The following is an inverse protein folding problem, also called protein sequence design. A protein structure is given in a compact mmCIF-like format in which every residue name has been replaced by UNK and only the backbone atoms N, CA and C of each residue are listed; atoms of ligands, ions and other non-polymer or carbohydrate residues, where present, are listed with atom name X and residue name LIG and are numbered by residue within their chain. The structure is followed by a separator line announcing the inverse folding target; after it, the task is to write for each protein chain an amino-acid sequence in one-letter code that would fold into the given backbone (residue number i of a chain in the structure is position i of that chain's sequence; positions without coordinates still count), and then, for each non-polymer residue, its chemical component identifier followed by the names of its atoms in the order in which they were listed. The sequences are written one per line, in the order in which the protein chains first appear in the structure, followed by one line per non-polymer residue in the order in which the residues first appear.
data_IF_975510592778
#
_entry.id   IF_975510592778
#
_cell.length_a   1.000
_cell.length_b   1.000
_cell.length_c   1.000
_cell.angle_alpha   90.00
_cell.angle_beta   90.00
_cell.angle_gamma   90.00
#
_symmetry.space_group_name_H-M   'P 1'
#
loop_
_entity.id
_entity.type
_entity.pdbx_description
1 polymer ?
#
# COMPACT_ATOMS: atom_id res chain seq x y z
N UNK A 1 38.94 10.57 -66.53
CA UNK A 1 38.09 9.68 -65.83
C UNK A 1 37.74 9.31 -64.35
N UNK A 2 35.94 9.66 -64.31
CA UNK A 2 35.36 8.98 -63.31
C UNK A 2 35.52 10.22 -62.32
N UNK A 3 33.88 10.85 -62.71
CA UNK A 3 32.70 10.99 -61.91
C UNK A 3 32.32 11.24 -60.95
N UNK A 4 31.92 12.30 -60.10
CA UNK A 4 30.96 12.52 -58.84
C UNK A 4 29.68 11.44 -59.27
N UNK A 5 29.33 11.17 -58.45
CA UNK A 5 28.15 10.17 -57.99
C UNK A 5 27.89 10.49 -56.63
N UNK A 6 26.96 10.94 -56.43
CA UNK A 6 25.42 11.49 -56.10
C UNK A 6 25.05 10.44 -54.91
N UNK A 7 24.13 11.24 -54.35
CA UNK A 7 22.52 10.78 -54.00
C UNK A 7 22.68 9.77 -52.49
N UNK A 8 21.96 10.08 -51.69
CA UNK A 8 21.18 10.09 -50.59
C UNK A 8 20.32 8.26 -50.72
N UNK A 9 20.33 7.33 -50.15
CA UNK A 9 19.96 6.88 -49.67
C UNK A 9 19.48 6.90 -48.39
N UNK A 10 17.87 6.84 -47.89
CA UNK A 10 17.61 7.26 -46.73
C UNK A 10 16.96 5.75 -46.15
N UNK A 11 18.01 5.38 -45.36
CA UNK A 11 17.53 3.85 -44.89
C UNK A 11 16.19 4.42 -43.65
N UNK A 12 15.30 4.56 -43.88
CA UNK A 12 13.81 3.97 -43.43
C UNK A 12 14.10 2.53 -42.45
N UNK A 13 14.60 2.78 -41.14
CA UNK A 13 14.42 2.19 -40.22
C UNK A 13 12.85 2.07 -39.80
N UNK A 14 11.95 1.24 -40.22
CA UNK A 14 10.70 1.01 -39.35
C UNK A 14 10.65 0.63 -37.92
N UNK A 15 10.42 1.88 -37.37
CA UNK A 15 9.94 1.19 -35.93
C UNK A 15 9.22 0.10 -35.75
N UNK A 16 9.37 -1.20 -35.57
CA UNK A 16 8.70 -2.13 -35.07
C UNK A 16 8.40 -2.17 -33.81
N UNK A 17 7.45 -1.35 -34.13
CA UNK A 17 6.57 -0.89 -32.55
C UNK A 17 5.51 -2.63 -31.99
N UNK A 18 7.29 -2.79 -31.59
CA UNK A 18 6.23 -4.10 -30.65
C UNK A 18 5.58 -3.57 -29.60
N UNK A 19 4.09 -3.31 -29.99
CA UNK A 19 2.86 -3.63 -28.64
C UNK A 19 3.02 -4.69 -27.62
N UNK A 20 4.08 -4.59 -27.03
CA UNK A 20 4.26 -5.08 -25.74
C UNK A 20 2.38 -5.00 -25.15
N UNK A 21 1.50 -5.53 -25.64
CA UNK A 21 0.24 -5.52 -24.48
C UNK A 21 0.63 -5.65 -23.63
N UNK A 22 0.64 -5.30 -22.40
CA UNK A 22 0.87 -5.63 -21.25
C UNK A 22 -0.02 -6.37 -20.60
N UNK A 23 -0.22 -7.93 -20.92
CA UNK A 23 -1.11 -8.74 -20.28
C UNK A 23 -1.19 -8.26 -18.61
N UNK A 24 -2.07 -7.73 -18.25
CA UNK A 24 -2.50 -7.34 -17.01
C UNK A 24 -2.13 -8.61 -16.01
N UNK A 25 -1.09 -8.76 -15.38
CA UNK A 25 -0.44 -9.94 -14.53
C UNK A 25 -1.32 -9.67 -13.36
N UNK A 26 -2.56 -10.68 -13.58
CA UNK A 26 -3.04 -11.48 -12.76
C UNK A 26 -2.10 -12.16 -11.64
N UNK A 27 -1.20 -11.73 -10.37
CA UNK A 27 -0.18 -12.46 -9.62
C UNK A 27 -0.94 -11.63 -8.42
N UNK A 28 -1.68 -12.89 -7.68
CA UNK A 28 -2.35 -12.84 -5.89
C UNK A 28 -0.60 -13.13 -5.39
N UNK A 29 -1.19 -12.62 -4.44
CA UNK A 29 0.06 -12.25 -3.25
C UNK A 29 0.57 -13.89 -3.14
N UNK A 30 2.12 -14.29 -3.17
CA UNK A 30 2.34 -15.55 -3.00
C UNK A 30 2.65 -15.67 -1.55
N UNK A 31 2.63 -16.54 -0.90
CA UNK A 31 2.81 -17.24 0.12
C UNK A 31 3.62 -16.57 1.46
N UNK A 32 4.67 -16.31 0.50
CA UNK A 32 5.27 -15.60 1.46
C UNK A 32 5.28 -14.19 1.64
N UNK A 33 4.67 -13.73 0.77
CA UNK A 33 3.94 -12.43 1.18
C UNK A 33 2.66 -12.15 1.80
N UNK A 34 1.68 -13.44 1.89
CA UNK A 34 1.13 -13.65 2.68
C UNK A 34 0.85 -13.61 3.96
N UNK A 35 2.07 -14.34 4.24
CA UNK A 35 2.95 -14.56 5.38
C UNK A 35 3.80 -13.05 6.15
N UNK A 36 4.47 -12.35 5.05
CA UNK A 36 4.78 -11.22 5.41
C UNK A 36 3.69 -10.19 6.07
N UNK A 37 2.67 -9.97 4.98
CA UNK A 37 1.54 -9.13 5.36
C UNK A 37 0.97 -9.66 6.50
N UNK A 38 0.43 -10.74 7.20
CA UNK A 38 0.24 -11.17 8.55
C UNK A 38 0.98 -10.66 9.45
N UNK A 39 2.55 -10.76 8.86
CA UNK A 39 3.48 -10.67 10.49
C UNK A 39 3.26 -8.77 10.23
N UNK A 40 3.36 -7.96 9.48
CA UNK A 40 2.92 -6.55 9.40
C UNK A 40 2.19 -5.86 10.13
N UNK A 41 0.68 -6.76 10.03
CA UNK A 41 -0.47 -6.67 10.56
C UNK A 41 -0.82 -6.82 12.08
N UNK A 42 0.36 -7.97 12.36
CA UNK A 42 0.26 -8.32 13.66
C UNK A 42 1.44 -7.65 14.46
N UNK A 43 2.46 -7.27 13.66
CA UNK A 43 3.05 -5.92 15.00
C UNK A 43 2.37 -4.35 14.53
N UNK A 44 2.23 -4.49 13.90
CA UNK A 44 0.72 -2.30 13.85
C UNK A 44 0.15 -2.87 14.90
N UNK A 45 -0.64 -3.60 15.12
CA UNK A 45 -1.65 -3.40 15.88
C UNK A 45 -2.07 -4.89 17.23
N UNK A 46 -1.54 -5.92 16.34
CA UNK A 46 -1.88 -6.73 17.71
C UNK A 46 -0.73 -6.84 18.81
N UNK A 47 0.47 -6.96 18.66
CA UNK A 47 1.52 -7.19 19.58
C UNK A 47 2.33 -6.16 20.01
N UNK A 48 2.92 -5.55 19.62
CA UNK A 48 3.78 -4.13 19.91
C UNK A 48 3.07 -2.98 19.91
N UNK A 49 2.33 -3.02 18.93
CA UNK A 49 1.03 -1.45 18.47
C UNK A 49 2.13 -0.80 17.98
N UNK A 50 3.00 -1.02 17.08
CA UNK A 50 4.17 0.14 16.35
C UNK A 50 3.45 0.65 15.26
N UNK A 51 2.22 0.73 15.35
CA UNK A 51 1.43 1.97 14.69
C UNK A 51 1.38 3.66 15.39
N UNK A 52 2.05 4.31 14.88
CA UNK A 52 2.06 5.43 15.72
C UNK A 52 0.71 6.23 16.16
N UNK A 53 -0.45 5.99 15.57
CA UNK A 53 -1.76 6.29 15.45
C UNK A 53 -2.72 5.24 16.51
N UNK A 54 -1.95 4.71 17.04
CA UNK A 54 -2.81 3.10 17.49
C UNK A 54 -3.90 3.71 18.59
N UNK A 55 -2.98 4.87 19.54
CA UNK A 55 -4.03 5.24 20.49
C UNK A 55 -5.08 6.00 19.72
N UNK A 56 -5.17 6.29 18.96
CA UNK A 56 -6.56 6.86 18.44
C UNK A 56 -7.43 6.12 17.45
N UNK A 57 -6.96 4.84 17.71
CA UNK A 57 -8.36 4.02 17.10
C UNK A 57 -9.28 3.66 18.19
N UNK A 58 -10.36 3.91 18.15
CA UNK A 58 -11.47 3.54 18.97
C UNK A 58 -12.39 2.64 19.15
N UNK A 59 -11.94 1.43 18.05
CA UNK A 59 -12.66 0.11 17.96
C UNK A 59 -10.87 -0.72 17.98
N UNK A 60 -10.37 -1.01 18.86
CA UNK A 60 -9.21 -1.65 18.64
C UNK A 60 -9.25 -3.21 18.28
N UNK A 61 -10.89 -3.36 18.36
CA UNK A 61 -11.05 -5.21 17.84
C UNK A 61 -11.65 -5.04 16.41
N UNK A 62 -11.72 -3.99 15.92
CA UNK A 62 -12.59 -3.90 14.22
C UNK A 62 -11.53 -2.75 13.62
N UNK A 63 -10.71 -3.30 12.85
CA UNK A 63 -9.60 -2.54 12.38
C UNK A 63 -10.18 -2.33 10.93
N UNK A 64 -10.37 -1.33 9.95
CA UNK A 64 -10.46 -1.09 8.52
C UNK A 64 -9.23 -1.41 7.64
N UNK A 65 -9.10 -2.00 6.65
CA UNK A 65 -8.23 -2.13 5.99
C UNK A 65 -8.90 -1.76 4.65
N UNK A 66 -7.77 -1.26 3.82
CA UNK A 66 -8.18 -0.48 2.57
C UNK A 66 -7.65 -1.60 1.98
N UNK A 67 -8.73 -1.83 0.91
CA UNK A 67 -8.24 -3.29 -0.02
C UNK A 67 -7.49 -2.85 -1.45
N UNK A 68 -7.25 -1.24 -1.54
CA UNK A 68 -6.53 -0.35 -2.54
C UNK A 68 -4.90 -0.45 -2.20
N UNK A 69 -4.25 -1.31 -2.38
CA UNK A 69 -2.50 -1.08 -2.28
C UNK A 69 -2.04 0.27 -3.51
N UNK A 70 -1.22 1.10 -3.13
CA UNK A 70 -0.16 1.89 -3.65
C UNK A 70 1.26 2.08 -3.56
N UNK A 71 2.09 1.83 -4.87
CA UNK A 71 3.17 2.31 -4.45
C UNK A 71 3.77 3.50 -4.74
N UNK A 72 4.31 3.66 -3.48
CA UNK A 72 4.87 5.19 -2.73
C UNK A 72 6.32 5.94 -3.57
N UNK A 73 7.22 5.03 -4.36
CA UNK A 73 7.94 5.39 -5.78
C UNK A 73 7.32 5.32 -6.37
N UNK A 74 5.39 4.77 -6.79
CA UNK A 74 5.40 5.26 -8.13
C UNK A 74 3.84 4.93 -8.16
N UNK A 75 3.40 6.10 -7.53
CA UNK A 75 1.74 6.61 -6.91
C UNK A 75 1.14 6.28 -8.74
N UNK A 76 1.41 6.23 -9.83
CA UNK A 76 0.74 6.58 -11.32
C UNK A 76 0.81 4.91 -11.58
N UNK A 77 1.47 4.12 -10.65
CA UNK A 77 1.32 2.46 -11.31
C UNK A 77 0.04 1.65 -11.09
N UNK A 78 -0.76 1.31 -12.02
CA UNK A 78 -1.82 0.51 -12.15
C UNK A 78 -2.04 0.11 -10.17
N UNK A 79 -3.28 0.22 -10.13
CA UNK A 79 -4.09 0.04 -8.97
C UNK A 79 -3.93 -1.39 -8.57
N UNK A 80 -3.55 -2.07 -7.56
CA UNK A 80 -3.08 -3.45 -7.21
C UNK A 80 -4.74 -3.62 -6.04
N UNK A 81 -5.47 -4.77 -5.59
CA UNK A 81 -6.46 -4.47 -4.80
C UNK A 81 -6.21 -5.84 -4.15
N UNK A 82 -5.88 -5.84 -2.79
CA UNK A 82 -5.60 -7.15 -2.25
C UNK A 82 -6.97 -7.68 -2.06
N UNK A 83 -6.86 -9.20 -2.54
CA UNK A 83 -7.82 -10.31 -1.91
C UNK A 83 -8.64 -9.89 -0.75
N UNK A 84 -9.59 -10.61 -0.50
CA UNK A 84 -10.11 -10.98 0.96
C UNK A 84 -9.24 -12.48 1.53
N UNK A 85 -9.13 -13.19 1.10
CA UNK A 85 -8.44 -14.40 1.30
C UNK A 85 -6.92 -14.39 1.33
N UNK A 86 -6.44 -12.51 1.40
CA UNK A 86 -5.22 -12.55 1.91
C UNK A 86 -5.33 -11.76 3.56
N UNK A 87 -6.21 -11.29 3.79
CA UNK A 87 -6.31 -10.69 5.13
C UNK A 87 -6.80 -11.70 6.23
N UNK A 88 -5.13 -11.41 7.06
CA UNK A 88 -5.10 -12.38 8.01
C UNK A 88 -6.96 -12.10 9.27
N UNK A 89 -6.55 -13.30 9.60
CA UNK A 89 -7.54 -13.33 11.24
C UNK A 89 -6.71 -13.26 12.44
N UNK A 90 -7.12 -12.93 13.21
CA UNK A 90 -6.10 -12.87 14.72
C UNK A 90 -7.49 -12.84 15.95
N UNK A 91 -6.78 -13.62 16.79
CA UNK A 91 -8.36 -13.73 17.97
C UNK A 91 -9.02 -12.45 18.44
N UNK A 92 -8.26 -11.57 18.39
CA UNK A 92 -8.49 -10.17 19.19
C UNK A 92 -8.48 -8.94 18.13
N UNK A 93 -8.48 -9.20 17.15
CA UNK A 93 -8.62 -8.30 16.31
C UNK A 93 -9.11 -8.61 15.10
N UNK A 94 -10.27 -7.98 14.70
CA UNK A 94 -10.79 -8.28 13.12
C UNK A 94 -10.69 -6.95 12.29
N UNK A 95 -9.49 -7.88 10.84
CA UNK A 95 -9.72 -6.55 9.62
C UNK A 95 -10.52 -6.75 9.38
N UNK A 96 -11.62 -5.79 8.69
CA UNK A 96 -12.65 -5.41 7.73
C UNK A 96 -12.17 -4.91 6.29
N UNK A 97 -11.76 -5.71 5.61
CA UNK A 97 -11.50 -5.09 4.16
C UNK A 97 -12.48 -4.17 3.61
N UNK A 98 -11.85 -3.07 3.14
CA UNK A 98 -13.45 -1.96 3.00
C UNK A 98 -12.57 -1.68 1.60
N UNK A 99 -13.43 -1.37 0.38
CA UNK A 99 -13.09 -0.52 -0.47
C UNK A 99 -12.94 1.04 -0.05
N UNK A 100 -12.67 2.11 -0.99
CA UNK A 100 -12.61 3.43 -0.65
C UNK A 100 -13.83 4.07 -1.12
N UNK A 101 -15.16 3.03 -1.93
CA UNK A 101 -16.07 3.91 -2.05
C UNK A 101 -16.95 3.49 -1.12
N UNK A 102 -17.06 1.90 -0.54
CA UNK A 102 -17.67 1.99 0.73
C UNK A 102 -17.40 2.40 1.83
N UNK A 103 -15.94 3.41 2.01
CA UNK A 103 -15.57 3.96 3.34
C UNK A 103 -15.75 5.26 2.98
N UNK A 104 -16.01 5.61 1.90
CA UNK A 104 -16.52 6.76 1.76
C UNK A 104 -17.96 7.12 2.11
N UNK A 105 -18.80 5.57 2.11
CA UNK A 105 -20.35 5.82 1.71
C UNK A 105 -20.77 5.60 3.23
N UNK A 106 -19.99 5.00 4.14
CA UNK A 106 -20.12 4.91 5.85
C UNK A 106 -20.37 6.13 6.03
N UNK A 107 -21.60 6.24 6.37
CA UNK A 107 -21.74 7.36 6.98
C UNK A 107 -22.04 7.48 8.40
N UNK A 108 -20.32 7.91 9.07
CA UNK A 108 -20.31 8.04 10.63
C UNK A 108 -20.41 9.14 11.09
N UNK A 109 -20.97 9.19 12.17
CA UNK A 109 -21.07 10.24 13.36
C UNK A 109 -19.64 11.20 13.74
N UNK A 110 -18.48 10.15 13.96
CA UNK A 110 -17.41 10.39 13.84
C UNK A 110 -15.91 10.21 13.42
N UNK A 111 -15.33 10.39 13.43
CA UNK A 111 -13.72 10.26 12.37
C UNK A 111 -13.37 8.47 12.57
N UNK A 112 -12.94 7.92 11.53
CA UNK A 112 -12.72 6.39 11.47
C UNK A 112 -11.20 6.72 11.06
N UNK A 113 -10.16 6.38 11.71
CA UNK A 113 -9.11 5.63 11.38
C UNK A 113 -8.85 4.46 10.55
N UNK A 114 -8.17 4.82 9.63
CA UNK A 114 -8.41 2.88 8.80
C UNK A 114 -6.61 2.72 8.16
N UNK A 115 -6.60 1.37 7.64
CA UNK A 115 -5.57 1.22 7.90
C UNK A 115 -5.03 1.00 6.11
N UNK A 116 -3.97 1.17 5.05
CA UNK A 116 -3.57 1.27 4.20
C UNK A 116 -2.29 0.41 3.78
N UNK A 117 -2.17 -0.84 2.98
CA UNK A 117 -0.96 -1.59 2.80
C UNK A 117 -0.32 -0.61 1.30
N UNK A 118 0.47 0.07 1.83
CA UNK A 118 1.98 1.15 0.13
C UNK A 118 2.04 -0.15 -0.41
N UNK A 119 3.19 -0.97 -0.28
CA UNK A 119 4.63 -1.41 -0.70
C UNK A 119 5.06 -2.37 0.08
N UNK A 120 5.01 -3.62 -0.26
CA UNK A 120 6.10 -4.89 0.29
C UNK A 120 7.27 -4.49 -0.79
N UNK A 121 8.53 -4.35 0.08
CA UNK A 121 9.91 -4.62 -0.67
C UNK A 121 10.74 -6.00 -0.17
N UNK A 122 11.06 -6.93 -1.03
CA UNK A 122 11.80 -7.99 -0.71
C UNK A 122 12.74 -7.74 -1.54
N UNK A 123 13.83 -6.66 -0.59
CA UNK A 123 15.52 -6.21 -1.52
C UNK A 123 16.06 -7.35 -1.50
N UNK A 124 15.83 -8.58 -0.48
CA UNK A 124 16.73 -9.84 -0.92
C UNK A 124 16.09 -10.72 -0.11
N UNK A 125 16.30 -12.00 -0.53
CA UNK A 125 15.57 -13.49 0.29
C UNK A 125 15.09 -12.75 1.56
N UNK A 126 16.33 -12.20 2.54
CA UNK A 126 16.62 -12.79 4.01
C UNK A 126 15.72 -11.12 4.37
N UNK A 127 15.57 -9.95 4.19
CA UNK A 127 14.75 -9.18 4.30
C UNK A 127 13.67 -8.54 3.76
N UNK A 128 12.80 -7.86 4.17
CA UNK A 128 11.89 -7.23 3.75
C UNK A 128 11.17 -6.20 4.30
N UNK A 129 10.82 -5.10 3.57
CA UNK A 129 10.48 -3.66 4.50
C UNK A 129 8.91 -3.92 3.67
N UNK A 130 8.06 -3.54 4.56
CA UNK A 130 6.47 -3.35 4.54
C UNK A 130 6.56 -1.95 4.80
N UNK A 131 5.85 -1.09 3.59
CA UNK A 131 5.29 -0.13 3.75
C UNK A 131 3.64 0.02 4.59
N UNK A 132 3.51 0.73 5.46
CA UNK A 132 1.86 0.86 5.55
C UNK A 132 1.36 2.36 6.84
N UNK A 133 -0.09 2.83 5.78
CA UNK A 133 -0.03 3.87 5.71
C UNK A 133 -1.55 4.52 7.41
N UNK A 134 -1.34 4.54 7.64
CA UNK A 134 -2.77 5.34 8.96
C UNK A 134 -3.47 6.40 8.06
N UNK A 135 -4.62 6.33 8.07
CA UNK A 135 -5.58 7.25 7.53
C UNK A 135 -6.94 7.97 8.05
N UNK A 136 -7.08 8.87 7.94
CA UNK A 136 -8.53 9.23 8.50
C UNK A 136 -9.35 9.83 7.82
N UNK A 137 -10.35 8.97 7.87
CA UNK A 137 -12.10 9.00 7.13
C UNK A 137 -12.57 10.09 8.20
N UNK A 138 -12.91 11.47 7.97
CA UNK A 138 -13.43 12.19 8.94
C UNK A 138 -14.87 12.26 8.88
N UNK A 139 -15.49 12.21 9.58
CA UNK A 139 -17.26 11.57 10.15
C UNK A 139 -18.01 13.19 10.09
N UNK A 140 -19.35 13.11 10.41
CA UNK A 140 -20.07 14.16 10.53
C UNK A 140 -19.52 15.78 11.13
N UNK A 141 -19.45 14.92 12.82
CA UNK A 141 -18.78 15.84 13.72
C UNK A 141 -17.98 16.87 13.27
N UNK A 142 -16.59 16.66 12.93
CA UNK A 142 -15.53 16.89 12.19
C UNK A 142 -15.69 18.02 11.30
N UNK A 143 -16.29 17.33 10.33
CA UNK A 143 -16.95 18.18 8.97
C UNK A 143 -17.59 19.48 9.06
N UNK A 144 -18.28 19.66 10.43
CA UNK A 144 -19.60 20.37 10.79
C UNK A 144 -18.67 21.45 11.68
N UNK A 145 -17.70 20.99 12.28
CA UNK A 145 -16.46 22.03 12.85
C UNK A 145 -15.53 22.79 11.63
N UNK A 146 -16.03 22.25 10.35
CA UNK A 146 -14.58 22.93 9.45
C UNK A 146 -13.61 21.87 9.01
N UNK A 147 -13.17 21.07 9.84
CA UNK A 147 -12.28 20.31 9.07
C UNK A 147 -12.25 19.24 8.00
N UNK A 148 -11.36 19.46 7.12
CA UNK A 148 -11.23 19.17 5.77
C UNK A 148 -10.69 17.89 5.97
N UNK A 149 -9.31 18.09 6.44
CA UNK A 149 -8.32 16.80 6.69
C UNK A 149 -8.08 16.41 8.03
N UNK A 150 -7.63 15.40 8.67
CA UNK A 150 -6.49 14.83 10.14
C UNK A 150 -5.31 14.32 9.31
N UNK A 151 -4.18 14.95 10.14
CA UNK A 151 -2.75 13.92 9.83
C UNK A 151 -3.38 12.37 10.39
N UNK A 152 -2.20 11.82 9.70
CA UNK A 152 -1.81 10.81 10.05
C UNK A 152 -0.18 10.27 9.58
N UNK A 153 0.51 8.78 10.14
CA UNK A 153 1.44 8.54 9.42
C UNK A 153 1.61 7.47 8.58
N UNK A 154 2.48 7.45 7.65
CA UNK A 154 3.00 6.20 6.99
C UNK A 154 4.31 5.70 7.67
N UNK A 155 4.09 4.76 8.08
CA UNK A 155 6.07 3.74 8.93
C UNK A 155 5.87 2.65 7.78
N UNK A 156 7.20 2.31 8.02
CA UNK A 156 8.27 1.79 6.97
C UNK A 156 8.81 0.54 8.22
N UNK A 157 8.39 -0.65 8.18
CA UNK A 157 8.82 -1.96 9.35
C UNK A 157 9.66 -2.93 8.42
N UNK A 158 10.62 -3.16 9.07
CA UNK A 158 11.86 -4.23 8.46
C UNK A 158 11.50 -5.40 9.66
N UNK A 159 11.43 -6.72 8.51
CA UNK A 159 11.49 -8.16 8.83
C UNK A 159 12.76 -8.47 8.41
N UNK A 160 13.24 -9.70 9.25
CA UNK A 160 13.82 -10.63 8.22
C UNK A 160 13.33 -12.18 8.22
N UNK A 161 13.88 -13.21 7.43
CA UNK A 161 13.27 -14.20 7.15
C UNK A 161 14.11 -15.19 8.06
N UNK A 162 13.12 -15.93 8.81
CA UNK A 162 14.04 -17.37 9.88
C UNK A 162 13.74 -18.64 9.52
N UNK A 163 13.97 -19.43 9.88
CA UNK A 163 13.40 -20.78 9.91
C UNK A 163 11.96 -20.94 10.14
N UNK A 164 11.19 -19.90 11.18
CA UNK A 164 9.93 -20.33 11.56
C UNK A 164 8.98 -18.79 10.58
N UNK A 165 10.18 -18.20 9.73
CA UNK A 165 9.23 -17.21 9.00
C UNK A 165 9.69 -15.73 9.29
N UNK A 166 9.34 -15.28 8.80
CA UNK A 166 9.10 -14.13 8.77
C UNK A 166 8.98 -13.23 9.88
N UNK A 167 10.07 -12.52 10.76
CA UNK A 167 9.67 -11.85 12.33
C UNK A 167 10.40 -10.15 11.85
N UNK A 168 9.27 -9.88 12.74
CA UNK A 168 9.59 -8.50 12.94
C UNK A 168 10.97 -7.98 13.34
N UNK A 169 11.59 -6.65 13.16
CA UNK A 169 13.06 -6.27 13.44
C UNK A 169 12.72 -5.05 14.19
N UNK A 170 12.23 -3.97 13.21
CA UNK A 170 12.17 -2.52 14.01
C UNK A 170 10.83 -1.65 12.83
N UNK A 171 10.53 -0.20 12.92
CA UNK A 171 10.20 0.74 12.39
C UNK A 171 11.50 1.24 12.08
N UNK A 172 11.59 1.09 10.45
CA UNK A 172 12.58 2.06 10.13
C UNK A 172 12.70 3.56 9.35
N UNK A 173 11.41 3.61 9.16
CA UNK A 173 10.66 5.11 9.08
C UNK A 173 9.40 5.28 9.27
N UNK A 174 9.10 6.51 9.63
CA UNK A 174 8.14 7.12 10.03
C UNK A 174 7.93 8.59 9.56
N UNK A 175 6.93 8.62 8.59
CA UNK A 175 6.88 9.97 7.58
C UNK A 175 5.40 10.53 7.46
N UNK A 176 4.89 11.57 7.07
CA UNK A 176 4.01 12.27 7.14
C UNK A 176 3.01 11.26 5.91
N UNK A 177 1.81 10.61 6.12
CA UNK A 177 0.83 10.76 5.19
C UNK A 177 0.35 11.93 4.37
N UNK A 178 0.64 11.65 2.74
CA UNK A 178 0.01 13.02 2.13
C UNK A 178 -0.82 12.59 1.47
N UNK A 179 -1.28 11.55 1.28
CA UNK A 179 -2.75 10.75 0.08
C UNK A 179 -3.97 11.73 0.29
N UNK A 180 -4.31 12.09 1.23
CA UNK A 180 -5.69 12.98 1.69
C UNK A 180 -5.65 14.36 2.19
N UNK A 181 -4.45 14.44 1.60
CA UNK A 181 -4.84 16.07 1.89
C UNK A 181 -5.60 17.28 0.83
N UNK A 182 -6.03 18.10 0.92
CA UNK A 182 -6.69 19.00 -0.01
C UNK A 182 -5.40 19.44 -0.34
N UNK A 183 -5.69 19.36 -2.24
CA UNK A 183 -5.14 20.10 -2.85
C UNK A 183 -5.20 21.55 -3.07
#
# INVERSE_FOLDING_TARGET
MRLFKSFRVLFFLLFLSFTFKATAQQTGFSENQKALLREALRAAVSTEKNLPDYNELKDKKKIYLLDKMIFLDNMDAPAYYMPKEVVPEFENVKFELISEKDLKNKKKNQDILYLRLAQINEPDQEYAVVHMLAQWRLGKKSKKKGFTYRESKGYSMLFKKTEKGWEFQKVVNLFMNLLDQPK
#
